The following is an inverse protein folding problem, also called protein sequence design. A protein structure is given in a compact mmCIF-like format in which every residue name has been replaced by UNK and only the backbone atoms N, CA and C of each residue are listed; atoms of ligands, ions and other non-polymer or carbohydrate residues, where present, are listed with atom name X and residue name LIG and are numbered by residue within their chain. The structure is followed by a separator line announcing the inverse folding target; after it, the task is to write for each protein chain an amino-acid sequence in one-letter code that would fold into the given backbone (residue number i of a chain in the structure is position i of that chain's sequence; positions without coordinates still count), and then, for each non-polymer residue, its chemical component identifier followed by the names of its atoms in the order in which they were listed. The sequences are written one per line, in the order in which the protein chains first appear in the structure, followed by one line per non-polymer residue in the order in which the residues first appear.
data_IF_488107825771
#
_entry.id   IF_488107825771
#
_cell.length_a   1.000
_cell.length_b   1.000
_cell.length_c   1.000
_cell.angle_alpha   90.00
_cell.angle_beta   90.00
_cell.angle_gamma   90.00
#
_symmetry.space_group_name_H-M   'P 1'
#
loop_
_entity.id
_entity.type
_entity.pdbx_description
1 polymer ?
#
# COMPACT_ATOMS: atom_id res chain seq x y z
N UNK A 1 51.76 -0.35 -37.22
CA UNK A 1 51.54 -1.22 -36.05
C UNK A 1 50.01 -0.67 -36.45
N UNK A 2 49.02 -0.99 -35.85
CA UNK A 2 47.16 -0.51 -35.92
C UNK A 2 47.01 -1.68 -34.79
N UNK A 3 46.57 -0.34 -33.22
CA UNK A 3 46.14 -1.03 -31.99
C UNK A 3 44.82 -1.86 -32.47
N UNK A 4 44.72 -2.78 -32.27
CA UNK A 4 43.15 -3.32 -32.05
C UNK A 4 42.35 -2.97 -31.19
N UNK A 5 41.32 -2.09 -31.37
CA UNK A 5 40.32 -1.94 -30.31
C UNK A 5 39.48 -3.13 -30.34
N UNK A 6 39.50 -3.49 -28.56
CA UNK A 6 38.74 -4.54 -28.30
C UNK A 6 37.64 -4.58 -27.93
N UNK A 7 36.72 -4.93 -28.87
CA UNK A 7 34.61 -4.55 -28.42
C UNK A 7 34.73 -5.08 -27.26
N UNK A 8 34.17 -4.65 -26.28
CA UNK A 8 33.63 -5.08 -25.20
C UNK A 8 32.08 -5.31 -26.09
N UNK A 9 32.30 -6.71 -25.77
CA UNK A 9 31.11 -7.65 -25.95
C UNK A 9 30.07 -7.61 -24.46
N UNK A 10 28.85 -6.78 -24.71
CA UNK A 10 28.09 -6.58 -23.37
C UNK A 10 27.13 -8.09 -23.41
N UNK A 11 27.72 -8.86 -21.77
CA UNK A 11 27.29 -10.20 -22.05
C UNK A 11 25.80 -9.67 -20.83
N UNK A 12 24.69 -10.05 -22.08
CA UNK A 12 23.77 -9.57 -22.08
C UNK A 12 23.56 -10.76 -20.95
N UNK A 13 23.69 -10.96 -19.23
CA UNK A 13 23.40 -11.69 -18.31
C UNK A 13 21.92 -12.28 -18.33
N UNK A 14 22.08 -13.51 -18.55
CA UNK A 14 20.16 -13.97 -18.90
C UNK A 14 19.65 -14.39 -17.04
N UNK A 15 19.19 -13.16 -16.76
CA UNK A 15 18.28 -12.93 -15.27
C UNK A 15 17.77 -14.28 -14.90
N UNK A 16 18.37 -14.72 -14.03
CA UNK A 16 17.49 -16.37 -12.91
C UNK A 16 15.63 -16.32 -13.34
N UNK A 17 15.95 -17.74 -13.25
CA UNK A 17 14.20 -18.03 -13.91
C UNK A 17 13.25 -17.18 -12.78
N UNK A 18 13.85 -17.44 -11.43
CA UNK A 18 12.81 -16.11 -10.37
C UNK A 18 12.35 -14.64 -10.70
N UNK A 19 13.78 -14.16 -11.00
CA UNK A 19 13.82 -12.87 -11.76
C UNK A 19 12.96 -12.36 -12.97
N UNK A 20 12.88 -12.91 -13.73
CA UNK A 20 11.94 -12.93 -14.65
C UNK A 20 10.79 -13.29 -14.33
N UNK A 21 10.45 -14.13 -13.65
CA UNK A 21 9.20 -14.70 -13.19
C UNK A 21 8.55 -12.92 -12.69
N UNK A 22 9.22 -12.87 -11.75
CA UNK A 22 8.33 -11.46 -10.99
C UNK A 22 8.86 -10.01 -12.19
N UNK A 23 9.78 -10.13 -12.73
CA UNK A 23 9.31 -9.34 -14.16
C UNK A 23 8.02 -9.07 -15.03
N UNK A 24 7.95 -10.42 -14.77
CA UNK A 24 6.62 -10.37 -15.92
C UNK A 24 5.56 -9.89 -14.55
N UNK A 25 5.71 -10.75 -13.69
CA UNK A 25 4.53 -10.51 -12.66
C UNK A 25 4.38 -8.67 -12.31
N UNK A 26 5.33 -8.27 -12.46
CA UNK A 26 5.34 -6.49 -12.44
C UNK A 26 4.59 -6.14 -13.41
N UNK A 27 5.02 -6.67 -14.35
CA UNK A 27 4.14 -6.38 -16.21
C UNK A 27 2.89 -6.43 -16.13
N UNK A 28 2.17 -7.63 -15.39
CA UNK A 28 0.81 -7.96 -15.45
C UNK A 28 0.20 -6.61 -14.43
N UNK A 29 0.95 -6.28 -13.51
CA UNK A 29 0.68 -5.73 -12.33
C UNK A 29 0.26 -4.33 -12.86
N UNK A 30 1.19 -3.65 -13.18
CA UNK A 30 1.67 -1.90 -13.83
C UNK A 30 0.68 -2.34 -15.58
N UNK A 31 0.23 -3.16 -16.18
CA UNK A 31 -0.73 -2.97 -17.62
C UNK A 31 -2.16 -2.55 -16.67
N UNK A 32 -2.36 -3.67 -15.73
CA UNK A 32 -3.45 -3.68 -14.70
C UNK A 32 -3.95 -2.44 -14.46
N UNK A 33 -3.00 -1.92 -13.29
CA UNK A 33 -3.26 -0.62 -13.23
C UNK A 33 -3.63 0.51 -13.86
N UNK A 34 -2.69 0.87 -14.81
CA UNK A 34 -3.02 1.71 -16.16
C UNK A 34 -4.22 1.26 -16.68
N UNK A 35 -4.82 0.35 -17.15
CA UNK A 35 -6.30 -0.25 -17.86
C UNK A 35 -7.35 0.36 -16.56
N UNK A 36 -6.71 0.48 -15.31
CA UNK A 36 -7.99 0.61 -14.21
C UNK A 36 -7.85 2.02 -13.86
N UNK A 37 -6.87 2.98 -14.59
CA UNK A 37 -7.13 4.49 -14.50
C UNK A 37 -8.03 4.71 -15.13
N UNK A 38 -8.81 4.51 -16.48
CA UNK A 38 -9.86 4.77 -17.58
C UNK A 38 -11.22 3.44 -17.57
N UNK A 39 -10.55 2.35 -17.10
CA UNK A 39 -11.80 1.29 -17.37
C UNK A 39 -12.13 1.10 -16.04
N UNK A 40 -13.43 0.38 -15.54
CA UNK A 40 -14.30 0.24 -15.04
C UNK A 40 -13.72 -1.71 -14.64
N UNK A 41 -13.88 -2.39 -13.49
CA UNK A 41 -13.41 -3.62 -13.19
C UNK A 41 -14.28 -4.42 -14.31
N UNK A 42 -15.46 -4.19 -14.62
CA UNK A 42 -16.16 -5.07 -15.40
C UNK A 42 -15.88 -5.17 -16.99
N UNK A 43 -15.25 -4.12 -17.50
CA UNK A 43 -14.54 -4.37 -18.59
C UNK A 43 -12.84 -4.86 -19.01
N UNK A 44 -12.88 -4.96 -17.65
CA UNK A 44 -11.52 -5.38 -17.79
C UNK A 44 -10.73 -6.86 -18.37
N UNK A 45 -10.37 -7.18 -18.86
CA UNK A 45 -9.88 -8.56 -19.61
C UNK A 45 -8.83 -9.05 -19.44
N UNK A 46 -8.01 -9.99 -19.34
CA UNK A 46 -7.04 -10.69 -19.63
C UNK A 46 -6.35 -10.62 -20.27
N UNK A 47 -6.65 -10.39 -21.71
CA UNK A 47 -6.61 -10.22 -23.16
C UNK A 47 -5.89 -8.49 -23.51
N UNK A 48 -6.85 -7.87 -22.67
CA UNK A 48 -6.61 -6.21 -22.57
C UNK A 48 -5.03 -6.16 -21.41
N UNK A 49 -5.16 -6.92 -20.51
CA UNK A 49 -4.10 -6.91 -19.85
C UNK A 49 -2.63 -7.45 -20.08
N UNK A 50 -2.89 -8.45 -20.79
CA UNK A 50 -1.80 -9.12 -21.61
C UNK A 50 -1.23 -8.46 -22.81
N UNK A 51 -1.63 -7.97 -23.53
CA UNK A 51 -1.99 -6.90 -24.92
C UNK A 51 -1.11 -5.38 -24.03
N UNK A 52 -1.49 -4.78 -22.67
CA UNK A 52 -1.17 -3.72 -22.12
C UNK A 52 0.51 -3.77 -21.90
N UNK A 53 0.68 -4.92 -21.05
CA UNK A 53 1.82 -5.63 -20.63
C UNK A 53 2.44 -6.39 -22.04
N UNK A 54 2.54 -6.06 -22.67
CA UNK A 54 3.34 -6.65 -24.33
C UNK A 54 3.82 -8.07 -23.71
N UNK A 55 2.95 -8.93 -23.42
CA UNK A 55 3.13 -10.23 -23.58
C UNK A 55 1.73 -11.09 -24.09
N UNK A 56 2.56 -12.43 -24.31
CA UNK A 56 1.09 -13.56 -25.07
C UNK A 56 0.30 -13.41 -23.75
N UNK A 57 -1.11 -13.97 -24.30
CA UNK A 57 -1.87 -14.34 -23.36
C UNK A 57 -1.47 -15.26 -22.88
N UNK A 58 -1.03 -16.53 -23.24
CA UNK A 58 -0.25 -17.69 -22.78
C UNK A 58 0.85 -17.40 -21.48
N UNK A 59 1.66 -16.25 -21.45
CA UNK A 59 2.29 -16.40 -20.80
C UNK A 59 1.50 -15.57 -19.50
N UNK A 60 0.36 -14.97 -19.77
CA UNK A 60 0.04 -14.60 -18.48
C UNK A 60 -0.93 -15.54 -17.72
N UNK A 61 -1.24 -16.61 -17.96
CA UNK A 61 -2.00 -17.76 -17.98
C UNK A 61 -0.91 -18.29 -16.87
N UNK A 62 0.03 -18.39 -17.46
CA UNK A 62 1.28 -19.29 -16.46
C UNK A 62 1.59 -18.70 -14.71
N UNK A 63 0.98 -17.42 -14.69
CA UNK A 63 0.87 -16.38 -13.73
C UNK A 63 -0.65 -16.50 -12.83
N UNK A 64 -1.45 -16.33 -13.29
CA UNK A 64 -2.87 -16.02 -12.88
C UNK A 64 -4.36 -16.54 -13.92
N UNK A 65 -4.45 -17.40 -13.39
CA UNK A 65 -5.86 -18.31 -13.82
C UNK A 65 -7.18 -17.53 -14.37
N UNK A 66 -7.14 -16.15 -13.66
CA UNK A 66 -8.29 -15.59 -14.19
C UNK A 66 -8.10 -13.55 -13.70
N UNK A 67 -8.67 -13.11 -13.90
CA UNK A 67 -8.92 -11.66 -13.58
C UNK A 67 -9.00 -11.24 -12.24
N UNK A 68 -9.74 -11.90 -11.60
CA UNK A 68 -9.81 -12.01 -10.05
C UNK A 68 -8.39 -12.19 -9.32
N UNK A 69 -7.82 -13.37 -9.87
CA UNK A 69 -6.61 -13.33 -9.38
C UNK A 69 -5.14 -12.14 -9.62
N UNK A 70 -4.99 -12.06 -10.87
CA UNK A 70 -4.18 -10.90 -10.69
C UNK A 70 -4.87 -9.67 -9.99
N UNK A 71 -6.61 -9.09 -9.95
CA UNK A 71 -6.53 -8.23 -8.73
C UNK A 71 -5.91 -8.57 -7.55
N UNK A 72 -6.43 -9.65 -6.67
CA UNK A 72 -6.16 -10.07 -5.60
C UNK A 72 -4.83 -9.89 -5.26
N UNK A 73 -3.86 -9.89 -6.68
CA UNK A 73 -2.83 -10.17 -6.26
C UNK A 73 -2.23 -9.02 -6.03
N UNK A 74 -2.61 -7.99 -7.20
CA UNK A 74 -2.34 -6.80 -7.06
C UNK A 74 -2.82 -5.86 -5.99
N UNK A 75 -3.94 -6.09 -4.93
CA UNK A 75 -4.47 -5.89 -3.78
C UNK A 75 -3.34 -6.22 -2.96
N UNK A 76 -2.67 -7.51 -3.25
CA UNK A 76 -1.95 -8.17 -1.63
C UNK A 76 -0.38 -7.02 -1.85
N UNK A 77 0.14 -7.06 -3.08
CA UNK A 77 0.82 -5.88 -3.24
C UNK A 77 0.76 -4.86 -3.00
N UNK A 78 -0.10 -4.07 -3.12
CA UNK A 78 -0.09 -2.93 -2.80
C UNK A 78 -0.62 -2.17 -1.13
N UNK A 79 -1.22 -3.51 -0.53
CA UNK A 79 -2.10 -3.23 0.90
C UNK A 79 0.14 -3.73 1.64
N UNK A 80 0.74 -4.89 0.88
CA UNK A 80 2.28 -4.87 1.67
C UNK A 80 3.05 -3.77 1.23
N UNK A 81 2.82 -2.65 0.31
CA UNK A 81 3.87 -1.88 0.02
C UNK A 81 3.74 -0.48 0.85
N UNK A 82 2.25 -0.45 1.47
CA UNK A 82 1.31 0.53 2.39
C UNK A 82 2.35 0.10 3.43
N UNK A 83 1.92 -0.79 3.84
CA UNK A 83 2.76 -1.86 5.50
C UNK A 83 3.84 -1.21 5.25
N UNK A 84 5.04 -1.65 4.61
CA UNK A 84 6.45 -1.32 4.61
C UNK A 84 6.36 0.23 4.71
N UNK A 85 5.69 1.22 4.08
CA UNK A 85 5.87 2.28 4.41
C UNK A 85 5.49 3.03 5.74
N UNK A 86 4.42 2.50 5.98
CA UNK A 86 3.59 2.52 7.69
C UNK A 86 5.29 1.75 8.37
N UNK A 87 5.78 0.93 8.73
CA UNK A 87 6.31 0.42 9.33
C UNK A 87 8.08 1.19 9.14
N UNK A 88 8.42 1.14 8.13
CA UNK A 88 9.26 2.52 7.89
C UNK A 88 8.97 3.74 8.32
N UNK A 89 7.93 4.44 8.50
CA UNK A 89 7.46 5.37 8.91
C UNK A 89 7.57 5.36 10.64
N UNK A 90 7.42 4.22 11.66
CA UNK A 90 7.09 3.89 12.66
C UNK A 90 8.60 4.04 13.36
N UNK A 91 9.96 2.98 12.25
CA UNK A 91 11.35 3.00 12.62
C UNK A 91 12.12 3.71 12.15
N UNK A 92 11.96 5.15 12.38
CA UNK A 92 12.49 6.49 12.18
C UNK A 92 13.51 6.70 13.44
N UNK A 93 14.73 6.26 12.97
CA UNK A 93 15.37 6.87 14.53
C UNK A 93 15.76 7.93 15.06
N UNK A 94 15.14 9.00 14.26
CA UNK A 94 14.99 10.63 15.25
C UNK A 94 14.55 10.74 16.28
N UNK A 95 14.68 10.99 17.25
CA UNK A 95 14.20 11.52 18.44
C UNK A 95 13.23 12.27 18.08
N UNK A 96 11.51 11.47 18.60
CA UNK A 96 10.51 12.84 18.00
C UNK A 96 9.66 12.20 18.94
N UNK A 97 8.46 13.48 19.40
CA UNK A 97 7.61 13.05 20.23
C UNK A 97 6.57 12.39 19.53
N UNK A 98 5.95 11.21 20.58
CA UNK A 98 4.60 10.64 19.97
C UNK A 98 3.82 11.09 19.03
N UNK A 99 3.24 12.40 19.15
CA UNK A 99 2.52 12.96 18.26
C UNK A 99 3.28 12.84 16.80
N UNK A 100 4.74 13.54 16.68
CA UNK A 100 5.70 13.64 14.88
C UNK A 100 5.93 12.40 14.41
N UNK A 101 5.29 11.26 15.59
CA UNK A 101 5.43 9.93 14.74
C UNK A 101 4.40 9.41 14.43
N UNK A 102 2.87 9.39 15.27
CA UNK A 102 2.14 9.41 14.45
C UNK A 102 1.81 10.46 13.44
N UNK A 103 1.93 11.47 13.54
CA UNK A 103 1.67 12.20 12.32
C UNK A 103 2.24 11.84 11.01
N UNK A 104 3.80 11.09 11.02
CA UNK A 104 4.36 10.68 10.11
C UNK A 104 3.21 9.48 9.39
N UNK A 105 3.09 8.75 10.64
CA UNK A 105 2.44 7.23 10.04
C UNK A 105 1.10 7.82 9.04
N UNK A 106 0.26 8.54 9.30
CA UNK A 106 -0.68 9.16 8.91
C UNK A 106 -0.20 9.98 7.61
N UNK A 107 0.36 10.47 7.22
CA UNK A 107 1.13 11.31 6.22
C UNK A 107 1.48 10.04 5.40
N UNK A 108 2.03 8.95 6.00
CA UNK A 108 3.03 8.09 5.23
C UNK A 108 1.40 6.98 4.32
N UNK A 109 0.25 6.71 5.19
CA UNK A 109 -0.64 6.49 4.51
C UNK A 109 -1.38 7.50 3.49
N UNK A 110 -1.40 8.31 3.76
CA UNK A 110 -2.03 9.44 2.72
C UNK A 110 -1.09 9.44 1.67
N UNK A 111 -0.50 9.64 1.64
CA UNK A 111 0.95 9.33 0.26
C UNK A 111 1.22 8.36 -0.09
N UNK A 112 0.58 7.21 0.02
CA UNK A 112 0.84 6.29 -0.49
C UNK A 112 -0.65 6.26 -1.43
N UNK A 113 -1.76 6.60 -1.08
CA UNK A 113 -3.06 6.77 -2.14
C UNK A 113 -3.02 7.98 -3.14
N UNK A 114 -1.62 8.61 -3.20
CA UNK A 114 -1.83 9.85 -3.93
C UNK A 114 -1.15 9.71 -5.70
N UNK A 115 -2.12 10.18 -6.18
CA UNK A 115 -1.84 10.22 -7.74
C UNK A 115 -2.51 8.79 -8.55
N UNK A 116 -3.30 8.05 -7.86
CA UNK A 116 -3.51 6.78 -8.52
C UNK A 116 -4.61 6.63 -7.51
N UNK A 117 -5.85 7.50 -7.35
CA UNK A 117 -7.09 7.10 -6.39
C UNK A 117 -8.17 6.15 -6.92
N UNK A 118 -8.43 6.39 -8.03
CA UNK A 118 -9.60 5.55 -8.59
C UNK A 118 -8.89 4.09 -8.43
N UNK A 119 -7.52 4.33 -9.19
CA UNK A 119 -7.20 2.34 -8.95
C UNK A 119 -6.76 1.85 -7.26
N UNK A 120 -6.55 2.56 -6.69
CA UNK A 120 -6.55 1.98 -5.10
C UNK A 120 -8.44 1.72 -4.57
N UNK A 121 -9.28 2.95 -5.11
CA UNK A 121 -10.41 2.72 -4.20
C UNK A 121 -11.48 1.52 -5.18
N UNK A 122 -10.71 1.05 -6.46
CA UNK A 122 -11.36 -0.30 -7.18
C UNK A 122 -10.45 -1.75 -6.76
N UNK A 123 -9.36 -1.20 -6.25
CA UNK A 123 -8.50 -2.67 -5.45
C UNK A 123 -9.36 -2.77 -4.34
N UNK A 124 -9.46 -1.77 -3.33
CA UNK A 124 -9.80 -1.41 -2.18
C UNK A 124 -11.49 -1.96 -2.17
N UNK A 125 -12.55 -1.95 -2.64
CA UNK A 125 -13.61 -2.35 -3.28
C UNK A 125 -13.69 -3.63 -3.59
N UNK A 126 -12.83 -4.40 -4.39
CA UNK A 126 -12.50 -5.42 -4.81
C UNK A 126 -12.21 -6.34 -3.39
N UNK A 127 -11.15 -6.37 -2.93
CA UNK A 127 -10.68 -6.95 -1.69
C UNK A 127 -11.80 -6.42 -0.60
N UNK A 128 -12.52 -5.84 -0.45
CA UNK A 128 -13.99 -5.58 0.34
C UNK A 128 -14.42 -6.67 -0.05
N UNK A 129 -14.99 -7.26 -1.29
CA UNK A 129 -16.11 -7.87 -1.93
C UNK A 129 -15.33 -9.40 -1.77
N UNK A 130 -14.25 -9.66 -2.06
CA UNK A 130 -13.71 -11.08 -2.39
C UNK A 130 -13.41 -11.68 -1.02
N UNK A 131 -12.69 -11.45 -0.16
CA UNK A 131 -12.26 -11.89 0.88
C UNK A 131 -11.07 -10.93 1.91
N UNK A 132 -12.13 -10.56 2.89
CA UNK A 132 -11.18 -9.37 4.05
C UNK A 132 -9.88 -10.05 4.43
N UNK A 133 -9.36 -11.07 4.33
CA UNK A 133 -8.75 -11.77 5.22
C UNK A 133 -6.98 -11.39 4.92
N UNK A 134 -6.86 -10.65 3.83
CA UNK A 134 -5.80 -9.88 3.62
C UNK A 134 -5.46 -8.50 4.64
N UNK A 135 -6.18 -7.99 4.08
CA UNK A 135 -6.47 -6.79 4.51
C UNK A 135 -6.89 -6.76 6.64
N UNK A 136 -7.33 -7.81 6.40
CA UNK A 136 -7.62 -7.96 8.31
C UNK A 136 -6.51 -8.70 9.00
N UNK A 137 -5.79 -9.19 8.21
CA UNK A 137 -4.32 -9.29 8.59
C UNK A 137 -3.16 -8.77 8.51
N UNK A 138 -3.27 -7.64 7.83
CA UNK A 138 -2.39 -6.52 7.90
C UNK A 138 -2.89 -5.30 8.85
N UNK A 139 -4.22 -4.98 9.00
CA UNK A 139 -4.25 -4.36 10.13
C UNK A 139 -4.33 -4.53 11.54
N UNK A 140 -4.32 -6.14 11.56
CA UNK A 140 -3.84 -6.84 12.89
C UNK A 140 -2.12 -6.83 13.16
N UNK A 141 -1.71 -6.91 12.24
CA UNK A 141 -0.21 -6.35 12.43
C UNK A 141 0.15 -5.03 12.87
N UNK A 142 -0.12 -4.38 11.93
CA UNK A 142 -0.23 -2.91 12.15
C UNK A 142 -0.45 -2.68 14.01
N UNK A 143 -1.62 -3.02 14.12
CA UNK A 143 -2.62 -2.89 15.76
C UNK A 143 -1.68 -3.66 16.77
N UNK A 144 -0.63 -4.69 16.30
CA UNK A 144 0.34 -4.90 17.25
C UNK A 144 1.93 -4.40 17.01
N UNK A 145 1.98 -4.21 16.00
CA UNK A 145 3.28 -2.85 16.02
C UNK A 145 3.15 -1.22 16.83
N UNK A 146 1.79 -1.32 16.69
CA UNK A 146 1.14 0.15 17.48
C UNK A 146 1.30 -0.49 19.07
N UNK A 147 0.54 -1.28 19.65
CA UNK A 147 1.23 -1.74 20.40
C UNK A 147 2.20 -2.33 21.65
N UNK A 148 3.50 -1.73 20.74
CA UNK A 148 4.40 -2.02 20.96
C UNK A 148 5.54 -0.65 21.62
N UNK A 149 5.74 -0.98 22.93
CA UNK A 149 6.70 -0.34 23.57
C UNK A 149 7.89 0.92 22.68
N UNK A 150 7.61 2.31 22.89
CA UNK A 150 8.53 3.25 22.37
C UNK A 150 8.61 3.08 20.59
N UNK A 151 6.82 2.48 19.83
CA UNK A 151 6.71 2.40 18.45
C UNK A 151 6.39 4.25 18.02
N UNK A 152 5.19 4.56 18.63
CA UNK A 152 4.37 5.70 18.54
C UNK A 152 4.22 6.45 19.78
N UNK A 153 5.35 6.03 21.20
CA UNK A 153 5.65 6.56 22.19
C UNK A 153 5.04 5.78 23.41
N UNK A 154 4.12 6.46 24.51
CA UNK A 154 3.70 5.06 25.48
C UNK A 154 3.32 3.90 24.90
N UNK A 155 3.56 3.01 25.65
CA UNK A 155 2.77 1.36 24.87
C UNK A 155 1.13 1.83 25.87
N UNK A 156 0.73 1.29 24.40
CA UNK A 156 -0.85 1.75 24.06
C UNK A 156 -1.16 0.26 24.52
N UNK A 157 -2.39 0.13 25.12
CA UNK A 157 -2.97 -1.39 25.20
C UNK A 157 -3.54 -2.10 23.67
N UNK A 158 -3.69 -3.08 23.74
CA UNK A 158 -4.22 -3.79 22.31
C UNK A 158 -5.64 -2.87 21.81
N UNK A 159 -6.51 -2.81 23.00
CA UNK A 159 -8.11 -2.03 22.49
C UNK A 159 -7.58 -0.42 22.10
N UNK A 160 -6.68 0.48 22.45
CA UNK A 160 -6.30 1.58 22.12
C UNK A 160 -5.24 1.08 20.58
N UNK A 161 -4.51 0.68 20.33
CA UNK A 161 -3.92 -0.04 18.84
C UNK A 161 -4.88 -0.24 18.13
N UNK A 162 -5.76 -1.02 18.85
CA UNK A 162 -7.21 -1.40 17.40
C UNK A 162 -8.10 -0.62 16.78
N UNK A 163 -8.32 0.57 18.04
CA UNK A 163 -9.39 1.84 18.00
C UNK A 163 -8.34 2.68 16.70
N UNK A 164 -6.84 3.17 17.19
CA UNK A 164 -6.34 4.10 16.32
C UNK A 164 -6.07 2.89 14.89
N UNK A 165 -5.72 1.89 14.52
CA UNK A 165 -5.65 1.04 13.89
C UNK A 165 -6.91 1.65 12.70
N UNK A 166 -8.01 1.47 13.51
CA UNK A 166 -9.40 1.21 12.84
C UNK A 166 -9.83 2.96 12.52
N UNK A 167 -9.46 3.54 13.01
CA UNK A 167 -9.78 4.94 13.34
C UNK A 167 -9.51 5.57 11.84
N UNK A 168 -8.26 5.36 11.89
CA UNK A 168 -7.26 5.95 10.39
C UNK A 168 -7.51 5.16 9.31
N UNK A 169 -7.64 3.87 9.20
CA UNK A 169 -7.99 3.05 7.95
C UNK A 169 -9.37 3.19 7.44
N UNK A 170 -10.38 3.42 8.12
CA UNK A 170 -11.36 4.04 8.48
C UNK A 170 -12.46 5.18 7.42
N UNK A 171 -11.14 5.71 8.16
CA UNK A 171 -11.24 7.57 7.56
C UNK A 171 -10.81 7.54 6.17
N UNK A 172 -9.44 6.85 6.05
CA UNK A 172 -9.29 6.55 4.70
C UNK A 172 -9.93 5.53 3.80
N UNK A 173 -10.37 4.73 4.03
CA UNK A 173 -11.21 4.18 2.98
C UNK A 173 -11.99 5.17 2.60
N UNK A 174 -13.30 5.44 4.11
CA UNK A 174 -14.35 6.32 3.38
C UNK A 174 -13.80 7.80 2.18
N UNK A 175 -12.64 8.15 3.07
CA UNK A 175 -12.25 9.07 1.68
C UNK A 175 -11.81 8.29 0.09
N UNK A 176 -11.26 7.34 0.06
CA UNK A 176 -11.05 6.48 -1.11
C UNK A 176 -12.45 6.49 -1.97
N UNK A 177 -13.49 5.65 -0.96
CA UNK A 177 -14.45 5.62 -1.94
C UNK A 177 -15.33 6.73 -2.40
N UNK A 178 -14.90 8.15 -1.93
CA UNK A 178 -15.74 8.82 -2.65
C UNK A 178 -16.44 9.77 -1.58
N UNK A 179 -16.51 9.18 0.00
CA UNK A 179 -17.59 9.77 1.07
C UNK A 179 -17.06 11.35 1.50
N UNK A 180 -15.53 11.45 0.87
CA UNK A 180 -15.14 12.87 1.43
C UNK A 180 -14.61 13.87 -0.04
N UNK A 181 -14.59 15.09 -0.37
CA UNK A 181 -14.40 15.30 -1.57
C UNK A 181 -13.11 15.48 -1.43
N UNK A 182 -11.83 15.08 -2.70
CA UNK A 182 -10.97 14.89 -2.69
C UNK A 182 -10.10 16.43 -2.80
N UNK A 183 -10.92 17.88 -3.21
CA UNK A 183 -10.33 18.83 -2.85
C UNK A 183 -9.87 19.35 -1.46
N UNK A 184 -10.39 18.30 -0.44
CA UNK A 184 -9.98 18.84 1.09
C UNK A 184 -9.32 17.80 1.83
N UNK A 185 -8.73 16.98 0.78
CA UNK A 185 -7.65 15.73 1.39
C UNK A 185 -6.84 16.54 2.92
N UNK A 186 -5.96 17.50 2.62
CA UNK A 186 -5.29 18.13 2.91
C UNK A 186 -6.06 18.44 4.84
N UNK A 187 -7.33 19.13 4.27
CA UNK A 187 -8.30 19.13 5.87
C UNK A 187 -8.06 17.57 6.60
N UNK A 188 -8.60 17.03 5.73
CA UNK A 188 -8.84 15.50 6.60
C UNK A 188 -7.92 15.02 7.07
N UNK A 189 -6.44 14.74 6.28
CA UNK A 189 -5.18 14.50 7.06
C UNK A 189 -5.35 15.04 8.21
N UNK A 190 -5.46 16.88 8.85
CA UNK A 190 -4.97 17.50 9.46
C UNK A 190 -5.79 16.70 11.05
N UNK A 191 -7.48 17.16 9.84
CA UNK A 191 -8.08 16.51 11.56
C UNK A 191 -8.21 15.14 12.08
N UNK A 192 -7.82 14.24 11.14
CA UNK A 192 -7.09 13.01 11.89
C UNK A 192 -5.81 13.04 12.85
N UNK A 193 -4.79 13.70 12.12
CA UNK A 193 -3.52 13.85 12.53
C UNK A 193 -4.68 14.52 14.21
N UNK A 194 -5.46 15.48 14.46
CA UNK A 194 -5.64 16.12 15.85
C UNK A 194 -6.50 15.10 16.26
N UNK A 195 -7.30 14.28 15.44
CA UNK A 195 -7.86 12.97 16.66
C UNK A 195 -6.69 12.26 17.07
N UNK A 196 -5.78 11.66 16.40
CA UNK A 196 -4.97 10.90 16.88
C UNK A 196 -3.92 11.72 17.60
N UNK A 197 -3.53 12.77 17.96
CA UNK A 197 -2.71 13.43 18.57
C UNK A 197 -3.28 13.13 19.82
N UNK A 198 -4.72 13.65 19.88
CA UNK A 198 -5.51 14.43 20.95
C UNK A 198 -5.79 13.12 22.11
N UNK A 199 -5.71 11.37 21.10
CA UNK A 199 -6.03 10.76 22.13
C UNK A 199 -5.14 10.33 22.48
N UNK A 200 -4.04 9.95 22.08
CA UNK A 200 -2.84 10.03 23.10
C UNK A 200 -2.42 10.85 24.24
N UNK A 201 -2.43 12.07 24.08
CA UNK A 201 -2.12 13.13 24.46
C UNK A 201 -3.32 13.31 26.15
N UNK A 202 -4.33 12.50 25.70
CA UNK A 202 -5.44 12.65 26.66
C UNK A 202 -4.95 11.41 27.76
N UNK A 203 -3.73 10.65 27.53
CA UNK A 203 -3.45 9.55 28.50
C UNK A 203 -1.99 9.88 29.11
N UNK A 204 -1.39 10.64 28.86
CA UNK A 204 -0.55 11.59 29.77
C UNK A 204 -0.44 12.12 30.44
N UNK A 205 -1.95 12.84 30.74
CA UNK A 205 -2.72 13.51 32.00
C UNK A 205 -2.88 12.54 32.46
N UNK A 206 -3.65 10.86 32.71
CA UNK A 206 -4.41 10.19 33.29
C UNK A 206 -3.67 9.39 34.25
N UNK A 207 -2.55 9.15 33.78
CA UNK A 207 -1.54 7.86 33.98
C UNK A 207 0.04 9.01 35.57
N UNK A 208 -0.66 10.41 35.36
CA UNK A 208 -0.06 11.78 36.52
C UNK A 208 -1.05 11.99 37.89
N UNK A 209 -2.11 11.00 37.64
CA UNK A 209 -2.81 11.74 38.30
C UNK A 209 -3.29 10.38 39.42
#
# INVERSE_FOLDING_TARGET
MPRKTAAIQGVARRLPKQERALHKIALIFEATMRLLESEEIADLTTNAIAAKAGISIGTLYQYFDDKDAILDGLSGRELKGLGSKVMEAMDQTIPRTSEERLRLVVSAVFQSYGGRQRVYRVLLEHALTQRRTRLNRLLAALSQELSREGRVGPQLTPAEAFVLTHAITGVLRAALIGAYPSAHRHALEEALNRLVTGFIGARDVSDKT
#
